data_IF_908121209347
#
_entry.id   IF_908121209347
#
_cell.length_a   1.000
_cell.length_b   1.000
_cell.length_c   1.000
_cell.angle_alpha   90.00
_cell.angle_beta   90.00
_cell.angle_gamma   90.00
#
_symmetry.space_group_name_H-M   'P 1'
#
loop_
_entity.id
_entity.type
_entity.pdbx_description
1 polymer ?
#
# COMPACT_ATOMS: atom_id res chain seq x y z
N UNK A 1 -26.88 -10.83 26.66
CA UNK A 1 -25.75 -11.01 26.15
C UNK A 1 -25.25 -9.52 25.85
N UNK A 2 -24.03 -9.21 26.06
CA UNK A 2 -23.23 -8.34 25.57
C UNK A 2 -23.25 -8.41 24.10
N UNK A 3 -23.47 -7.44 23.10
CA UNK A 3 -22.91 -7.93 21.52
C UNK A 3 -21.73 -7.08 21.86
N UNK A 4 -20.42 -8.16 20.94
CA UNK A 4 -19.37 -7.94 20.59
C UNK A 4 -19.49 -6.68 19.66
N UNK A 5 -19.20 -5.54 19.83
CA UNK A 5 -18.63 -4.70 19.16
C UNK A 5 -17.55 -4.50 18.43
N UNK A 6 -17.66 -4.74 17.01
CA UNK A 6 -16.49 -5.19 16.00
C UNK A 6 -15.85 -3.63 15.61
N UNK A 7 -14.62 -3.77 15.32
CA UNK A 7 -14.47 -2.62 13.97
C UNK A 7 -13.23 -3.45 13.15
N UNK A 8 -13.43 -2.42 12.30
CA UNK A 8 -13.01 -2.91 10.85
C UNK A 8 -11.67 -2.04 10.21
N UNK A 9 -11.25 -0.81 11.03
CA UNK A 9 -10.17 -0.20 10.93
C UNK A 9 -9.48 0.08 12.18
N UNK A 10 -8.51 -0.38 12.01
CA UNK A 10 -7.29 0.02 12.90
C UNK A 10 -6.62 1.47 12.32
N UNK A 11 -6.48 2.43 13.52
CA UNK A 11 -5.67 3.54 12.99
C UNK A 11 -4.43 4.24 14.09
N UNK A 12 -3.31 3.86 13.45
CA UNK A 12 -2.22 4.24 14.04
C UNK A 12 -1.97 5.67 14.10
N UNK A 13 -1.63 6.94 15.06
CA UNK A 13 -1.39 7.72 14.88
C UNK A 13 0.33 7.81 15.16
N UNK A 14 1.04 8.70 13.98
CA UNK A 14 2.12 9.46 14.20
C UNK A 14 2.17 10.57 14.51
N UNK A 15 3.16 11.28 15.47
CA UNK A 15 3.77 12.44 15.85
C UNK A 15 4.90 12.72 14.62
N UNK A 16 4.13 13.65 13.75
CA UNK A 16 5.22 14.30 12.85
C UNK A 16 6.39 15.33 13.84
N UNK A 17 5.88 15.77 14.34
CA UNK A 17 6.94 16.75 14.88
C UNK A 17 7.82 16.10 15.68
N UNK A 18 7.55 14.93 16.53
CA UNK A 18 8.81 13.90 17.23
C UNK A 18 9.39 13.35 15.89
N UNK A 19 9.14 13.09 15.05
CA UNK A 19 9.81 12.35 13.81
C UNK A 19 10.75 12.72 13.42
N UNK A 20 10.51 13.89 12.83
CA UNK A 20 11.10 15.06 12.38
C UNK A 20 12.30 15.14 13.51
N UNK A 21 12.05 16.07 14.59
CA UNK A 21 12.64 16.19 15.74
C UNK A 21 13.68 15.11 16.22
N UNK A 22 13.62 13.83 16.17
CA UNK A 22 14.43 12.76 16.78
C UNK A 22 14.95 12.66 15.38
N UNK A 23 15.00 13.10 13.97
CA UNK A 23 15.73 12.36 13.12
C UNK A 23 16.81 13.76 12.87
N UNK A 24 16.66 14.94 13.01
CA UNK A 24 17.30 16.83 13.14
C UNK A 24 18.33 15.93 14.11
N UNK A 25 17.76 15.42 15.41
CA UNK A 25 18.81 15.04 16.39
C UNK A 25 19.76 14.25 16.04
N UNK A 26 19.51 12.99 15.15
CA UNK A 26 20.61 11.98 15.00
C UNK A 26 21.51 12.67 14.08
N UNK A 27 21.22 13.30 12.99
CA UNK A 27 21.88 14.21 11.77
C UNK A 27 22.94 14.90 12.67
N UNK A 28 22.32 15.43 13.32
CA UNK A 28 23.37 16.83 14.78
C UNK A 28 24.29 16.20 15.30
N UNK A 29 23.97 14.85 15.98
CA UNK A 29 25.04 13.44 16.61
C UNK A 29 25.84 12.96 15.03
N UNK A 30 25.58 12.72 14.25
CA UNK A 30 26.46 12.13 12.69
C UNK A 30 27.49 13.44 12.34
N UNK A 31 27.11 14.53 12.49
CA UNK A 31 27.60 15.71 11.95
C UNK A 31 28.58 16.04 12.73
N UNK A 32 27.82 15.58 14.47
CA UNK A 32 29.56 16.03 15.70
C UNK A 32 30.38 14.86 15.71
N UNK A 33 30.01 13.61 14.71
CA UNK A 33 31.13 12.89 14.91
C UNK A 33 32.21 12.74 13.68
N UNK A 34 31.35 13.58 13.01
CA UNK A 34 32.11 14.20 11.12
C UNK A 34 32.12 12.92 10.05
N UNK A 35 30.59 12.05 10.65
CA UNK A 35 30.15 11.11 9.68
C UNK A 35 29.64 11.22 8.40
N UNK A 36 28.92 11.99 8.13
CA UNK A 36 27.99 12.61 7.55
C UNK A 36 27.73 13.95 6.88
N UNK A 37 27.56 14.15 6.02
CA UNK A 37 26.41 15.39 5.35
C UNK A 37 25.45 15.32 5.19
N UNK A 38 24.08 16.39 5.88
CA UNK A 38 22.91 15.92 6.00
C UNK A 38 22.20 15.89 4.34
N UNK A 39 21.00 15.19 4.49
CA UNK A 39 20.33 15.08 3.37
C UNK A 39 20.08 16.56 2.69
N UNK A 40 19.47 16.45 1.42
CA UNK A 40 19.04 18.10 0.51
C UNK A 40 17.56 18.30 1.51
N UNK A 41 16.85 17.59 1.79
CA UNK A 41 15.67 17.55 2.81
C UNK A 41 15.18 17.08 3.67
N UNK A 42 15.81 17.27 5.00
CA UNK A 42 16.21 16.32 6.56
C UNK A 42 14.75 15.84 6.75
N UNK A 43 13.55 17.33 6.82
CA UNK A 43 12.59 17.36 7.43
C UNK A 43 11.94 15.62 6.76
N UNK A 44 11.94 16.06 5.31
CA UNK A 44 10.89 15.12 4.27
C UNK A 44 11.23 13.89 4.52
N UNK A 45 12.47 13.85 4.61
CA UNK A 45 13.14 12.48 4.77
C UNK A 45 13.12 11.49 6.02
N UNK A 46 12.54 12.35 7.03
CA UNK A 46 12.43 12.13 8.30
C UNK A 46 11.20 10.96 8.15
N UNK A 47 10.09 12.03 7.47
CA UNK A 47 8.55 11.75 7.23
C UNK A 47 8.76 9.57 6.16
N UNK A 48 9.54 9.73 5.00
CA UNK A 48 9.55 8.43 4.37
C UNK A 48 9.88 7.41 5.07
N UNK A 49 11.19 8.27 6.28
CA UNK A 49 12.08 7.14 6.42
C UNK A 49 10.92 5.89 7.89
N UNK A 50 10.18 7.13 8.39
CA UNK A 50 9.15 6.96 9.45
C UNK A 50 8.08 5.89 8.69
N UNK A 51 7.92 5.90 7.24
CA UNK A 51 6.63 5.35 7.01
C UNK A 51 7.00 3.98 6.22
N UNK A 52 8.36 3.81 6.29
CA UNK A 52 9.15 2.54 5.20
C UNK A 52 9.06 1.16 5.97
N UNK A 53 9.02 1.08 7.41
CA UNK A 53 8.67 -0.36 8.13
C UNK A 53 7.06 -0.60 7.58
N UNK A 54 6.54 0.29 7.38
CA UNK A 54 4.80 -0.31 6.92
C UNK A 54 4.79 -0.28 5.92
N UNK A 55 5.59 0.12 5.05
CA UNK A 55 5.78 -0.54 3.03
C UNK A 55 5.96 -1.70 2.88
N UNK A 56 6.96 -2.22 4.19
CA UNK A 56 7.58 -3.66 4.11
C UNK A 56 6.98 -4.70 4.77
N UNK A 57 6.08 -4.41 5.51
CA UNK A 57 5.71 -5.27 6.80
C UNK A 57 4.76 -6.05 5.90
N UNK A 58 4.54 -7.39 5.45
CA UNK A 58 3.18 -8.45 5.63
C UNK A 58 2.53 -8.25 6.81
N UNK A 59 1.73 -8.08 7.20
CA UNK A 59 0.58 -8.31 8.26
C UNK A 59 0.09 -9.27 8.69
N UNK A 60 0.09 -10.26 7.44
CA UNK A 60 -0.24 -11.77 7.80
C UNK A 60 0.68 -12.30 8.96
N UNK A 61 1.95 -11.88 8.56
CA UNK A 61 3.13 -12.67 8.79
C UNK A 61 3.42 -12.13 10.74
N UNK A 62 2.65 -11.18 10.89
CA UNK A 62 2.60 -10.16 11.92
C UNK A 62 1.59 -10.92 13.13
N UNK A 63 0.54 -11.18 12.81
CA UNK A 63 -0.31 -12.04 13.42
C UNK A 63 -1.52 -12.62 12.37
N UNK A 64 -1.39 -14.05 12.67
CA UNK A 64 -2.08 -14.93 11.43
C UNK A 64 -3.86 -14.71 11.82
N UNK A 65 -3.83 -14.41 12.86
CA UNK A 65 -5.17 -14.19 13.40
C UNK A 65 -6.06 -13.02 13.23
N UNK A 66 -5.16 -11.60 12.64
CA UNK A 66 -6.61 -11.26 11.87
C UNK A 66 -6.66 -11.23 10.74
N UNK A 67 -6.25 -12.16 10.01
CA UNK A 67 -6.62 -12.60 8.63
C UNK A 67 -6.24 -11.55 7.54
N UNK A 68 -7.24 -11.87 6.48
CA UNK A 68 -6.72 -10.45 5.52
C UNK A 68 -6.88 -9.32 5.89
N UNK A 69 -5.81 -8.78 5.19
CA UNK A 69 -6.22 -6.81 5.34
C UNK A 69 -6.17 -6.20 3.81
N UNK A 70 -7.48 -5.47 3.87
CA UNK A 70 -7.65 -5.25 2.47
C UNK A 70 -6.57 -4.06 1.62
N UNK A 71 -6.04 -3.36 3.00
CA UNK A 71 -5.19 -2.15 2.42
C UNK A 71 -4.71 -1.26 3.26
N UNK A 72 -3.65 -0.75 3.48
CA UNK A 72 -3.34 0.19 4.47
C UNK A 72 -2.82 1.42 3.42
N UNK A 73 -3.55 2.36 4.25
CA UNK A 73 -3.14 3.87 3.83
C UNK A 73 -2.51 4.67 4.42
N UNK A 74 -1.89 5.50 4.41
CA UNK A 74 -1.12 6.47 4.96
C UNK A 74 -2.57 8.08 4.63
N UNK A 75 -3.34 8.61 5.82
CA UNK A 75 -3.89 9.63 6.08
C UNK A 75 -2.87 10.74 6.65
N UNK A 76 -3.47 12.39 5.94
CA UNK A 76 -3.03 13.77 6.35
C UNK A 76 -3.92 14.60 6.28
N UNK A 77 -3.82 15.50 7.46
CA UNK A 77 -4.55 16.61 8.63
C UNK A 77 -5.48 16.89 7.49
N UNK A 78 -4.93 17.62 6.39
CA UNK A 78 -5.51 17.71 5.25
C UNK A 78 -6.60 16.85 4.81
N UNK A 79 -6.90 15.47 5.17
CA UNK A 79 -7.83 14.40 4.63
C UNK A 79 -7.78 13.83 4.02
N UNK A 80 -6.23 14.24 3.10
CA UNK A 80 -5.95 13.40 1.77
C UNK A 80 -5.54 11.81 2.61
N UNK A 81 -5.78 10.69 1.72
CA UNK A 81 -5.05 9.45 1.65
C UNK A 81 -4.60 8.93 0.81
N UNK A 82 -3.75 7.97 1.20
CA UNK A 82 -2.33 7.48 0.21
C UNK A 82 -2.41 6.20 0.09
N UNK A 83 -2.05 5.10 -0.57
CA UNK A 83 -1.60 3.59 -0.02
C UNK A 83 -0.56 3.70 0.55
N UNK A 84 0.20 2.94 1.46
CA UNK A 84 1.29 2.66 2.07
C UNK A 84 2.16 2.49 1.28
N UNK A 85 1.78 1.70 -0.06
CA UNK A 85 2.68 0.88 -0.75
C UNK A 85 2.62 2.06 -2.11
N UNK A 86 1.95 2.49 -2.67
CA UNK A 86 2.07 4.17 -3.45
C UNK A 86 3.30 5.18 -2.78
N UNK A 87 4.31 5.31 -3.77
CA UNK A 87 4.73 6.57 -3.18
C UNK A 87 4.05 8.06 -3.14
N UNK A 88 3.85 8.32 -2.07
CA UNK A 88 3.13 9.55 -1.68
C UNK A 88 4.21 10.81 -2.70
N UNK A 89 3.07 11.48 -3.21
CA UNK A 89 4.40 12.83 -3.50
C UNK A 89 4.91 13.13 -2.68
N UNK A 90 6.42 13.62 -3.05
CA UNK A 90 7.01 14.82 -2.36
C UNK A 90 6.14 15.95 -2.37
N UNK A 91 5.78 16.30 -2.82
CA UNK A 91 5.13 17.58 -2.83
C UNK A 91 3.91 17.91 -1.63
N UNK A 92 3.58 16.47 -1.21
CA UNK A 92 2.36 16.52 -0.53
C UNK A 92 3.28 16.26 1.40
N UNK A 93 4.59 15.81 1.19
CA UNK A 93 5.33 15.47 2.71
C UNK A 93 5.85 16.57 2.60
N UNK A 94 6.56 17.71 1.38
CA UNK A 94 6.78 18.99 1.54
C UNK A 94 5.81 20.02 2.21
N UNK A 95 4.33 19.67 1.95
CA UNK A 95 3.76 20.62 2.15
C UNK A 95 3.68 20.44 3.55
N UNK A 96 3.30 19.34 4.19
CA UNK A 96 3.52 18.92 5.48
C UNK A 96 4.74 19.45 6.72
N UNK A 97 6.18 19.36 6.11
CA UNK A 97 7.06 20.02 6.21
C UNK A 97 7.69 21.55 6.54
N UNK A 98 6.38 22.10 4.77
CA UNK A 98 6.77 23.36 4.99
C UNK A 98 6.72 24.63 6.05
N UNK A 99 5.89 24.16 7.06
CA UNK A 99 5.48 24.94 8.24
C UNK A 99 6.56 24.94 9.54
N UNK A 100 6.04 25.41 10.42
CA UNK A 100 7.24 25.36 11.73
C UNK A 100 7.28 23.63 12.00
N UNK A 101 8.53 23.76 12.42
CA UNK A 101 9.22 21.72 12.54
C UNK A 101 8.57 21.78 14.52
N UNK A 102 8.51 22.67 14.56
CA UNK A 102 7.91 22.52 16.79
C UNK A 102 6.68 22.50 16.40
N UNK A 103 5.49 22.38 15.47
CA UNK A 103 4.60 21.73 15.52
C UNK A 103 3.83 21.14 14.25
N UNK A 104 4.10 19.75 13.51
CA UNK A 104 3.46 19.72 12.51
C UNK A 104 2.32 18.84 12.66
N UNK A 105 1.55 18.73 11.75
CA UNK A 105 0.26 18.15 11.77
C UNK A 105 0.57 16.35 11.86
N UNK A 106 -0.13 15.85 12.29
CA UNK A 106 0.43 14.62 12.68
C UNK A 106 -0.18 13.21 11.29
N UNK A 107 0.57 12.43 11.27
CA UNK A 107 0.16 11.21 10.08
C UNK A 107 -0.93 10.32 10.76
N UNK A 108 -1.49 9.77 10.22
CA UNK A 108 -2.46 8.42 10.66
C UNK A 108 -2.32 7.27 9.47
N UNK A 109 -2.22 6.07 9.95
CA UNK A 109 -2.01 5.19 8.98
C UNK A 109 -3.38 4.08 9.61
N UNK A 110 -3.73 4.00 8.50
CA UNK A 110 -5.54 3.23 8.13
C UNK A 110 -4.95 1.90 7.47
N UNK A 111 -5.47 1.09 8.84
CA UNK A 111 -5.52 -0.58 8.00
C UNK A 111 -6.80 -0.92 8.16
N UNK A 112 -7.09 -1.43 7.18
CA UNK A 112 -8.20 -1.62 6.87
C UNK A 112 -8.42 -3.39 7.14
N UNK A 113 -9.71 -4.06 7.85
CA UNK A 113 -9.81 -5.45 7.89
C UNK A 113 -10.75 -5.94 7.04
N UNK A 114 -10.13 -7.23 6.33
CA UNK A 114 -11.31 -7.88 5.42
C UNK A 114 -12.80 -8.11 6.05
N UNK A 115 -12.38 -8.30 7.73
CA UNK A 115 -13.71 -8.45 8.44
C UNK A 115 -13.35 -7.36 9.92
N UNK A 116 -14.61 -7.76 10.82
CA UNK A 116 -14.52 -6.49 11.73
C UNK A 116 -13.64 -7.58 12.91
N UNK A 117 -12.99 -7.30 13.55
CA UNK A 117 -12.33 -7.72 15.00
C UNK A 117 -13.36 -7.41 16.04
N UNK A 118 -12.78 -7.94 16.89
CA UNK A 118 -12.66 -7.53 18.57
C UNK A 118 -11.97 -6.71 19.25
N UNK A 119 -11.96 -5.61 20.12
CA UNK A 119 -11.19 -4.72 20.62
C UNK A 119 -9.66 -5.50 21.15
N UNK A 120 -10.02 -6.93 21.90
CA UNK A 120 -9.15 -7.46 22.30
C UNK A 120 -7.67 -8.00 21.44
N UNK A 121 -8.70 -8.25 19.92
CA UNK A 121 -7.58 -9.19 18.87
C UNK A 121 -7.01 -8.36 18.18
N UNK A 122 -7.53 -6.95 17.93
CA UNK A 122 -6.57 -5.38 17.46
C UNK A 122 -5.37 -5.02 18.54
N UNK A 123 -5.79 -5.20 19.65
CA UNK A 123 -4.83 -4.78 20.93
C UNK A 123 -3.62 -6.10 21.16
N UNK A 124 -3.81 -7.30 20.39
CA UNK A 124 -3.34 -8.15 20.29
C UNK A 124 -2.30 -7.92 19.14
N UNK A 125 -3.17 -7.64 17.89
CA UNK A 125 -1.99 -7.09 16.81
C UNK A 125 -1.30 -5.77 17.07
N UNK A 126 -1.58 -5.15 17.38
CA UNK A 126 -0.92 -3.57 17.73
C UNK A 126 -0.03 -4.11 18.64
N UNK A 127 0.24 -4.78 19.76
CA UNK A 127 1.39 -4.99 20.13
C UNK A 127 2.52 -6.22 19.69
N UNK A 128 1.74 -7.07 18.58
CA UNK A 128 2.67 -7.72 18.09
C UNK A 128 3.32 -6.87 16.74
N UNK A 129 2.76 -5.87 16.35
CA UNK A 129 3.15 -4.95 15.27
C UNK A 129 4.52 -3.92 16.07
N UNK A 130 3.69 -3.45 17.13
CA UNK A 130 4.89 -3.15 18.27
C UNK A 130 6.33 -3.26 18.12
N UNK A 131 6.40 -4.48 18.70
CA UNK A 131 7.28 -5.36 18.88
C UNK A 131 7.97 -5.68 17.72
N UNK A 132 7.47 -6.06 16.32
CA UNK A 132 8.12 -6.66 15.15
C UNK A 132 8.65 -4.96 14.37
N UNK A 133 7.98 -4.04 14.91
CA UNK A 133 8.79 -2.88 14.20
C UNK A 133 9.95 -2.24 15.20
N UNK A 134 10.14 -2.61 16.58
CA UNK A 134 10.90 -2.27 17.53
C UNK A 134 10.66 -0.98 18.36
N UNK A 135 9.82 -0.55 18.12
CA UNK A 135 9.12 0.67 19.04
C UNK A 135 7.75 0.70 18.81
N UNK A 136 7.56 1.88 20.30
CA UNK A 136 5.88 2.20 20.73
C UNK A 136 4.89 2.51 19.06
N UNK A 137 3.89 2.16 19.52
CA UNK A 137 2.77 2.53 18.85
C UNK A 137 1.66 3.30 19.31
N UNK A 138 1.26 3.56 18.42
CA UNK A 138 -0.44 4.56 19.34
C UNK A 138 -1.28 4.08 18.11
N UNK A 139 -2.15 3.22 18.96
CA UNK A 139 -3.74 2.92 18.48
C UNK A 139 -4.72 3.21 18.46
N UNK A 140 -5.41 3.51 17.55
CA UNK A 140 -7.16 4.37 17.97
C UNK A 140 -8.06 3.17 17.05
N UNK A 141 -8.95 2.56 18.10
CA UNK A 141 -9.76 1.85 17.62
C UNK A 141 -11.10 1.71 18.19
N UNK A 142 -12.37 0.99 17.91
CA UNK A 142 -13.22 0.80 19.07
C UNK A 142 -13.48 -0.25 20.24
N UNK A 143 -13.34 0.69 21.42
CA UNK A 143 -13.24 -0.10 22.47
C UNK A 143 -14.44 -1.15 22.62
N UNK A 144 -14.61 -2.48 24.00
CA UNK A 144 -15.85 -3.05 23.94
C UNK A 144 -16.85 -2.06 24.28
N UNK A 145 -17.09 -1.06 24.18
CA UNK A 145 -18.07 -0.52 24.69
C UNK A 145 -18.75 0.74 23.23
N UNK A 146 -17.76 0.51 21.80
CA UNK A 146 -17.90 0.81 20.85
C UNK A 146 -17.93 2.38 20.98
N UNK A 147 -16.88 2.88 22.03
CA UNK A 147 -16.18 4.11 22.02
C UNK A 147 -14.56 4.28 21.65
N UNK A 148 -14.51 5.18 20.28
CA UNK A 148 -13.25 5.31 19.97
C UNK A 148 -12.10 5.46 21.43
N UNK A 149 -11.15 4.41 21.77
CA UNK A 149 -10.28 4.71 22.18
C UNK A 149 -8.58 4.90 21.86
N UNK A 150 -7.50 5.37 22.54
CA UNK A 150 -6.79 5.23 22.34
C UNK A 150 -5.36 4.20 23.13
N UNK A 151 -4.59 3.96 22.72
CA UNK A 151 -3.84 2.96 23.62
C UNK A 151 -2.33 3.02 23.06
N UNK A 152 -1.27 3.13 23.99
CA UNK A 152 -0.04 2.72 23.60
C UNK A 152 -0.05 1.31 23.29
N UNK A 153 1.16 0.89 22.45
CA UNK A 153 1.43 -0.52 22.18
C UNK A 153 2.92 -0.65 22.25
N UNK A 154 3.56 -2.07 22.27
CA UNK A 154 4.91 -1.95 22.64
C UNK A 154 5.61 -1.48 24.19
N UNK A 155 6.82 -2.89 24.40
CA UNK A 155 7.41 -2.80 25.94
C UNK A 155 7.26 -1.17 27.00
N UNK A 156 7.24 -1.12 27.63
CA UNK A 156 7.29 0.08 28.19
C UNK A 156 6.52 1.57 28.26
N UNK A 157 6.01 0.89 26.44
CA UNK A 157 4.99 2.49 25.92
C UNK A 157 4.23 2.79 26.83
N UNK A 158 3.59 2.30 27.28
CA UNK A 158 2.85 3.31 28.74
C UNK A 158 3.15 4.29 29.59
N UNK A 159 4.66 3.59 30.02
CA UNK A 159 5.41 4.61 31.01
C UNK A 159 5.99 5.76 30.96
N UNK A 160 6.04 6.00 29.48
CA UNK A 160 6.80 7.26 29.02
C UNK A 160 6.10 8.25 28.67
N UNK A 161 6.64 9.43 29.63
CA UNK A 161 5.72 10.61 29.61
C UNK A 161 5.16 11.37 27.79
N UNK A 162 5.76 11.04 26.83
CA UNK A 162 5.57 11.53 25.92
C UNK A 162 4.81 10.67 24.77
N UNK A 163 4.82 9.60 25.36
CA UNK A 163 3.35 8.86 24.85
C UNK A 163 2.35 8.84 25.47
N UNK A 164 2.45 8.60 26.93
CA UNK A 164 0.90 9.69 27.41
C UNK A 164 0.22 10.55 26.90
N UNK A 165 1.26 11.57 26.56
CA UNK A 165 0.77 12.99 26.01
C UNK A 165 0.13 12.67 24.49
N UNK A 166 0.74 11.74 23.96
CA UNK A 166 0.47 11.29 22.28
C UNK A 166 -0.98 10.34 22.15
N UNK A 167 -1.29 9.73 23.64
CA UNK A 167 -2.28 8.79 23.62
C UNK A 167 -3.50 10.10 23.81
N UNK A 168 -3.44 10.93 24.93
CA UNK A 168 -4.15 12.20 24.93
C UNK A 168 -4.74 12.40 23.75
N UNK A 169 -3.53 13.06 22.86
CA UNK A 169 -4.02 13.46 21.70
C UNK A 169 -4.47 12.71 20.99
N UNK A 170 -4.81 11.46 20.99
CA UNK A 170 -5.10 10.37 19.64
C UNK A 170 -6.60 10.60 20.52
N UNK A 171 -6.95 10.87 21.74
CA UNK A 171 -8.39 11.17 22.33
C UNK A 171 -8.94 12.11 21.17
N UNK A 172 -8.59 12.85 21.37
CA UNK A 172 -9.30 14.15 21.09
C UNK A 172 -9.69 14.36 19.73
N UNK A 173 -8.56 13.83 18.92
CA UNK A 173 -8.54 12.96 17.16
C UNK A 173 -9.10 12.36 16.95
N UNK A 174 -10.18 11.36 17.71
CA UNK A 174 -11.27 9.89 17.57
C UNK A 174 -12.03 10.81 16.98
N UNK A 175 -12.83 11.83 16.77
CA UNK A 175 -13.51 12.12 16.22
C UNK A 175 -13.19 12.98 14.55
N UNK A 176 -12.15 12.58 14.19
CA UNK A 176 -11.44 12.29 12.91
C UNK A 176 -11.13 11.20 12.66
N UNK A 177 -11.41 10.03 13.43
CA UNK A 177 -11.40 8.99 12.63
C UNK A 177 -12.58 8.48 11.17
N UNK A 178 -11.77 7.98 10.12
CA UNK A 178 -12.48 7.48 9.21
C UNK A 178 -13.12 6.13 9.16
N UNK A 179 -14.39 5.77 9.22
CA UNK A 179 -14.91 4.35 9.19
C UNK A 179 -14.32 3.88 7.68
N UNK A 180 -14.53 2.72 7.95
CA UNK A 180 -14.37 1.94 6.83
C UNK A 180 -14.77 2.57 5.57
N UNK A 181 -15.92 2.56 5.05
CA UNK A 181 -16.73 2.91 4.36
C UNK A 181 -16.53 4.32 3.72
N UNK A 182 -15.65 5.17 4.52
CA UNK A 182 -15.07 6.90 3.75
C UNK A 182 -13.82 6.66 4.00
N UNK A 183 -12.94 5.38 3.83
CA UNK A 183 -11.94 5.70 3.99
C UNK A 183 -12.06 5.19 2.54
N UNK A 184 -12.50 4.07 2.26
CA UNK A 184 -12.95 3.38 0.49
C UNK A 184 -13.21 4.31 -0.50
N UNK A 185 -14.47 4.85 0.26
CA UNK A 185 -15.18 6.18 -0.52
C UNK A 185 -13.99 7.41 -1.33
N UNK A 186 -12.93 7.84 0.21
CA UNK A 186 -12.13 8.64 -0.65
C UNK A 186 -11.38 8.34 -1.17
N UNK A 187 -10.48 6.85 -1.20
CA UNK A 187 -10.08 6.32 -2.28
C UNK A 187 -10.62 6.10 -3.68
N UNK A 188 -11.76 5.70 -3.62
CA UNK A 188 -12.55 5.39 -5.03
C UNK A 188 -12.75 7.16 -5.48
N UNK A 189 -13.18 7.89 -4.87
CA UNK A 189 -12.75 9.34 -5.58
C UNK A 189 -11.55 9.36 -6.21
N UNK A 190 -10.62 9.56 -5.27
CA UNK A 190 -9.17 9.17 -6.16
C UNK A 190 -8.76 8.44 -6.96
N UNK A 191 -9.18 7.02 -7.02
CA UNK A 191 -8.36 6.44 -8.07
C UNK A 191 -9.60 5.84 -9.41
N UNK A 192 -10.66 6.53 -9.11
CA UNK A 192 -11.74 6.50 -10.50
C UNK A 192 -11.57 7.73 -10.94
N UNK A 193 -11.66 8.12 -12.60
CA UNK A 193 -11.90 9.41 -13.10
C UNK A 193 -13.05 9.74 -12.99
N UNK A 194 -13.45 10.69 -13.51
CA UNK A 194 -14.43 11.61 -13.51
C UNK A 194 -15.72 10.70 -14.20
N UNK A 195 -14.76 9.67 -15.81
CA UNK A 195 -15.47 9.00 -16.32
C UNK A 195 -15.97 7.80 -16.20
N UNK A 196 -15.15 7.45 -14.93
CA UNK A 196 -15.48 5.93 -14.93
C UNK A 196 -14.40 5.13 -15.11
N UNK A 197 -13.17 5.36 -15.30
CA UNK A 197 -12.14 4.91 -15.39
C UNK A 197 -11.32 4.58 -14.15
N UNK A 198 -10.23 3.19 -14.08
CA UNK A 198 -10.03 2.66 -12.75
C UNK A 198 -8.43 2.98 -13.06
N UNK A 199 -7.50 2.96 -11.68
CA UNK A 199 -5.85 3.02 -12.63
C UNK A 199 -5.24 1.90 -10.92
N UNK A 200 -4.09 1.15 -11.24
CA UNK A 200 -3.83 0.19 -11.08
C UNK A 200 -2.13 0.73 -10.74
N UNK A 201 -1.34 0.36 -9.91
CA UNK A 201 0.02 0.37 -10.10
C UNK A 201 1.01 -0.64 -9.95
N UNK A 202 1.75 -1.17 -11.14
CA UNK A 202 2.55 -2.08 -11.62
C UNK A 202 3.98 -1.52 -11.36
N UNK A 203 4.87 -2.73 -10.58
CA UNK A 203 5.98 -2.35 -10.86
C UNK A 203 6.57 -3.54 -11.33
N UNK A 204 7.31 -2.54 -12.62
CA UNK A 204 7.66 -3.07 -13.81
C UNK A 204 9.61 -2.94 -13.95
N UNK A 205 10.35 -3.63 -13.93
CA UNK A 205 11.76 -3.13 -13.98
C UNK A 205 12.58 -2.13 -13.24
N UNK A 206 11.72 -2.61 -11.64
CA UNK A 206 12.18 -1.91 -10.34
C UNK A 206 11.34 -0.37 -10.79
N UNK A 207 10.87 0.12 -11.73
CA UNK A 207 9.70 1.32 -11.96
C UNK A 207 8.45 1.23 -11.65
N UNK A 208 7.62 1.92 -11.12
CA UNK A 208 6.26 2.24 -10.90
C UNK A 208 6.02 2.09 -12.64
N UNK A 209 4.85 1.71 -12.84
CA UNK A 209 4.36 1.89 -14.22
C UNK A 209 2.44 2.26 -13.69
N UNK A 210 2.09 3.18 -14.43
CA UNK A 210 0.93 3.47 -14.43
C UNK A 210 -0.58 2.70 -15.38
N UNK A 211 -1.18 1.42 -14.99
CA UNK A 211 -2.15 0.67 -15.77
C UNK A 211 -3.47 1.69 -15.70
N UNK A 212 -4.20 1.74 -16.79
CA UNK A 212 -5.23 2.01 -16.59
C UNK A 212 -6.35 1.13 -17.31
N UNK A 213 -7.46 0.70 -16.59
CA UNK A 213 -8.67 -0.05 -16.66
C UNK A 213 -9.91 0.81 -17.16
N UNK A 214 -10.97 0.08 -18.00
CA UNK A 214 -12.22 0.51 -18.25
C UNK A 214 -13.31 0.86 -16.91
N UNK A 215 -13.04 0.18 -16.28
CA UNK A 215 -13.78 0.04 -15.07
C UNK A 215 -13.27 -0.06 -13.64
N UNK A 216 -14.14 0.28 -12.54
CA UNK A 216 -13.29 -0.59 -11.19
C UNK A 216 -13.33 -2.40 -11.01
N UNK A 217 -13.98 -2.70 -11.68
CA UNK A 217 -14.05 -4.27 -11.61
C UNK A 217 -13.27 -4.74 -12.18
N UNK A 218 -12.79 -4.17 -13.59
CA UNK A 218 -11.73 -4.28 -14.24
C UNK A 218 -10.41 -4.27 -13.54
N UNK A 219 -10.13 -3.35 -12.73
CA UNK A 219 -9.39 -2.82 -12.37
C UNK A 219 -9.05 -4.18 -11.41
N UNK A 220 -9.64 -4.17 -9.79
CA UNK A 220 -9.94 -5.17 -9.23
C UNK A 220 -9.66 -6.69 -9.39
N UNK A 221 -10.24 -7.02 -10.67
CA UNK A 221 -9.72 -8.30 -11.29
C UNK A 221 -8.22 -7.96 -11.69
N UNK A 222 -7.29 -7.34 -12.31
CA UNK A 222 -6.36 -7.29 -12.32
C UNK A 222 -5.85 -7.18 -11.29
N UNK A 223 -6.14 -6.36 -9.97
CA UNK A 223 -5.32 -6.43 -9.01
C UNK A 223 -5.04 -7.98 -8.15
N UNK A 224 -6.19 -8.74 -8.15
CA UNK A 224 -6.82 -9.78 -7.57
C UNK A 224 -5.71 -11.01 -8.51
N UNK A 225 -6.08 -11.10 -9.63
CA UNK A 225 -4.77 -11.84 -10.51
C UNK A 225 -3.23 -12.01 -10.06
N UNK A 226 -2.79 -10.19 -10.35
CA UNK A 226 -1.55 -10.52 -9.89
C UNK A 226 -0.89 -10.88 -8.21
N UNK A 227 -1.99 -11.07 -7.48
CA UNK A 227 -1.92 -11.20 -5.91
C UNK A 227 -1.49 -12.60 -6.07
N UNK A 228 -2.75 -13.31 -6.48
CA UNK A 228 -3.04 -14.98 -6.54
C UNK A 228 -1.53 -15.28 -7.72
N UNK A 229 -0.92 -14.67 -8.25
CA UNK A 229 0.31 -15.03 -9.04
C UNK A 229 1.18 -15.21 -7.95
N UNK A 230 1.60 -13.83 -7.31
CA UNK A 230 2.71 -13.29 -6.17
C UNK A 230 2.54 -15.05 -5.41
N UNK A 231 1.28 -15.16 -4.46
CA UNK A 231 1.43 -16.43 -3.57
C UNK A 231 1.53 -17.37 -4.37
N UNK A 232 1.22 -17.81 -5.46
CA UNK A 232 1.46 -18.81 -6.53
C UNK A 232 2.52 -18.77 -6.47
N UNK A 233 4.03 -17.74 -6.85
CA UNK A 233 5.78 -17.95 -7.15
C UNK A 233 5.63 -18.32 -5.82
N UNK A 234 5.58 -17.76 -4.72
CA UNK A 234 5.78 -18.12 -3.35
C UNK A 234 5.38 -19.37 -2.61
N UNK A 235 4.27 -19.80 -2.80
CA UNK A 235 3.73 -21.14 -2.24
C UNK A 235 4.46 -22.30 -2.90
N UNK A 236 4.90 -21.60 -4.29
CA UNK A 236 5.58 -23.51 -5.28
C UNK A 236 7.19 -23.21 -4.95
N UNK A 237 7.68 -22.13 -4.77
CA UNK A 237 9.11 -22.26 -5.12
C UNK A 237 10.03 -22.58 -6.21
N UNK A 238 8.78 -21.92 -7.42
CA UNK A 238 9.21 -21.86 -8.51
C UNK A 238 9.67 -20.19 -8.55
N UNK A 239 11.19 -20.19 -9.61
CA UNK A 239 11.71 -19.14 -9.68
C UNK A 239 10.91 -17.80 -10.47
N UNK A 240 10.96 -16.75 -10.49
CA UNK A 240 11.02 -15.68 -11.25
C UNK A 240 10.99 -15.79 -12.31
N UNK A 241 12.28 -16.74 -12.77
CA UNK A 241 12.59 -17.25 -13.86
C UNK A 241 11.72 -17.77 -14.58
N UNK A 242 11.71 -18.79 -14.07
CA UNK A 242 10.84 -19.83 -14.81
C UNK A 242 9.32 -19.12 -14.94
N UNK A 243 8.96 -18.38 -15.16
CA UNK A 243 7.88 -17.70 -15.06
C UNK A 243 8.28 -16.43 -16.69
N UNK A 244 9.52 -16.90 -16.71
CA UNK A 244 10.53 -15.67 -17.90
C UNK A 244 10.18 -14.13 -17.39
N UNK A 245 10.04 -14.02 -16.10
CA UNK A 245 10.16 -12.86 -15.45
C UNK A 245 11.34 -12.46 -14.79
N UNK A 246 11.66 -11.17 -15.35
CA UNK A 246 13.42 -10.27 -14.90
C UNK A 246 13.58 -10.36 -13.47
N UNK A 247 12.28 -10.15 -12.29
CA UNK A 247 12.02 -9.71 -11.11
C UNK A 247 11.41 -10.03 -10.30
N UNK A 248 11.26 -9.97 -8.68
CA UNK A 248 10.21 -10.35 -8.19
C UNK A 248 9.19 -9.52 -8.45
N UNK A 249 7.71 -10.04 -8.79
CA UNK A 249 6.35 -9.07 -8.86
C UNK A 249 5.83 -9.12 -7.16
N UNK A 250 5.75 -7.38 -6.92
CA UNK A 250 5.01 -7.29 -5.90
C UNK A 250 3.42 -7.65 -6.58
N UNK A 251 2.35 -7.71 -5.53
CA UNK A 251 0.95 -7.57 -6.33
C UNK A 251 0.75 -6.17 -6.68
N UNK A 252 0.04 -6.05 -7.85
CA UNK A 252 -0.95 -4.63 -8.36
C UNK A 252 -1.95 -3.96 -7.51
N UNK A 253 -1.39 -2.58 -7.19
CA UNK A 253 -2.39 -2.06 -5.58
C UNK A 253 -3.06 -1.12 -6.77
N UNK A 254 -4.24 -0.23 -6.06
CA UNK A 254 -5.30 0.25 -6.62
C UNK A 254 -4.22 2.15 -6.47
N UNK A 255 -4.48 2.56 -7.69
CA UNK A 255 -3.41 3.95 -7.69
C UNK A 255 -4.77 5.19 -8.29
N UNK A 256 -3.84 5.98 -7.85
CA UNK A 256 -4.82 6.81 -8.32
C UNK A 256 -4.89 7.96 -9.66
N UNK A 257 -5.95 8.52 -10.43
CA UNK A 257 -5.85 9.27 -11.10
C UNK A 257 -4.36 10.17 -11.50
N UNK A 258 -3.87 9.47 -13.04
CA UNK A 258 -2.26 10.30 -12.95
C UNK A 258 -2.88 11.72 -13.14
N UNK A 259 -1.46 12.49 -12.45
CA UNK A 259 -1.46 13.81 -12.75
C UNK A 259 -0.56 14.08 -14.16
N UNK A 260 -0.79 15.12 -14.46
CA UNK A 260 -0.49 15.33 -16.48
C UNK A 260 1.12 15.02 -16.61
N UNK A 261 1.77 14.69 -15.33
CA UNK A 261 3.48 14.23 -15.38
C UNK A 261 3.37 12.63 -15.87
N UNK A 262 2.51 11.91 -15.79
CA UNK A 262 2.81 10.63 -16.07
C UNK A 262 1.65 9.61 -17.08
N UNK A 263 1.87 9.00 -17.89
CA UNK A 263 1.01 8.74 -18.86
C UNK A 263 0.95 7.31 -18.88
N UNK A 264 -0.55 6.95 -18.60
CA UNK A 264 -0.91 5.16 -17.51
C UNK A 264 -1.19 4.72 -19.37
N UNK A 265 -0.92 3.22 -19.05
CA UNK A 265 -1.00 1.94 -20.18
C UNK A 265 -2.37 1.93 -20.17
N UNK A 266 -2.72 1.43 -20.92
CA UNK A 266 -4.50 0.67 -20.84
C UNK A 266 -4.12 -0.50 -20.90
N UNK A 267 -4.75 -1.52 -20.29
CA UNK A 267 -4.58 -3.04 -20.12
C UNK A 267 -6.17 -3.70 -20.17
N UNK A 268 -6.01 -4.71 -20.30
CA UNK A 268 -7.42 -5.22 -20.70
C UNK A 268 -6.98 -6.36 -19.54
N UNK A 269 -8.42 -6.30 -18.47
CA UNK A 269 -8.33 -7.10 -17.22
C UNK A 269 -8.38 -8.77 -17.89
N UNK A 270 -7.62 -9.48 -16.66
CA UNK A 270 -7.35 -11.04 -16.66
C UNK A 270 -8.89 -11.72 -17.60
N UNK A 271 -9.81 -11.47 -16.90
CA UNK A 271 -11.23 -12.05 -16.93
C UNK A 271 -11.71 -11.63 -18.46
N UNK A 272 -11.60 -10.78 -19.14
CA UNK A 272 -11.61 -10.59 -20.36
C UNK A 272 -10.43 -10.40 -21.68
N UNK A 273 -9.20 -10.85 -21.16
CA UNK A 273 -8.03 -11.36 -21.84
C UNK A 273 -8.46 -12.94 -22.19
N UNK A 274 -8.36 -12.96 -23.64
CA UNK A 274 -8.39 -14.71 -23.99
C UNK A 274 -9.56 -15.33 -23.31
N UNK A 275 -10.79 -15.32 -23.03
CA UNK A 275 -12.02 -15.38 -22.21
C UNK A 275 -11.12 -15.79 -20.69
N UNK A 276 -10.80 -15.05 -20.23
CA UNK A 276 -10.17 -15.37 -18.77
C UNK A 276 -8.72 -16.05 -18.71
N UNK A 277 -8.47 -16.56 -19.68
CA UNK A 277 -7.22 -17.30 -19.93
C UNK A 277 -6.12 -17.50 -18.61
N UNK A 278 -5.88 -15.88 -18.18
CA UNK A 278 -5.19 -16.11 -16.89
C UNK A 278 -5.67 -16.07 -15.72
N UNK A 279 -6.89 -16.54 -15.41
CA UNK A 279 -7.33 -16.65 -14.53
C UNK A 279 -7.37 -18.22 -14.41
N UNK A 280 -7.82 -18.60 -15.39
CA UNK A 280 -8.32 -20.23 -15.80
C UNK A 280 -6.74 -21.31 -15.58
N UNK A 281 -5.57 -19.90 -15.81
CA UNK A 281 -4.15 -20.38 -15.45
C UNK A 281 -4.23 -21.07 -14.10
N UNK A 282 -4.77 -20.30 -13.18
CA UNK A 282 -4.90 -21.09 -11.30
C UNK A 282 -6.34 -21.88 -11.25
N UNK A 283 -6.41 -22.55 -12.39
CA UNK A 283 -7.73 -23.49 -11.72
C UNK A 283 -9.14 -22.84 -11.32
N UNK A 284 -9.38 -21.56 -11.51
CA UNK A 284 -10.42 -21.04 -11.00
C UNK A 284 -11.33 -20.13 -12.56
N UNK A 285 -12.68 -19.94 -12.00
CA UNK A 285 -13.17 -19.32 -13.33
C UNK A 285 -13.00 -17.78 -13.57
N UNK A 286 -12.58 -17.06 -12.20
CA UNK A 286 -12.45 -15.83 -11.72
C UNK A 286 -11.40 -15.79 -10.61
N UNK A 287 -11.14 -14.49 -10.05
CA UNK A 287 -10.55 -13.88 -8.42
C UNK A 287 -10.98 -15.30 -7.55
N UNK A 288 -12.50 -15.46 -7.25
CA UNK A 288 -12.78 -15.53 -6.32
C UNK A 288 -12.60 -17.36 -6.40
N UNK A 289 -12.61 -17.91 -7.46
CA UNK A 289 -12.23 -19.25 -7.14
C UNK A 289 -10.95 -19.45 -7.05
N UNK A 290 -9.61 -18.39 -7.71
CA UNK A 290 -8.34 -18.59 -7.39
C UNK A 290 -7.62 -18.23 -6.28
N UNK A 291 -8.31 -17.42 -5.01
CA UNK A 291 -7.74 -17.03 -4.09
C UNK A 291 -7.48 -18.93 -2.68
N UNK A 292 -8.05 -19.98 -3.16
CA UNK A 292 -7.46 -21.26 -2.50
C UNK A 292 -6.82 -22.30 -3.35
N UNK A 293 -5.86 -21.29 -3.83
CA UNK A 293 -5.18 -21.93 -5.36
C UNK A 293 -4.23 -23.14 -4.48
N UNK A 294 -3.44 -23.01 -3.50
CA UNK A 294 -2.56 -23.88 -2.94
C UNK A 294 -3.23 -25.47 -2.27
N UNK A 295 -4.74 -25.18 -2.77
CA UNK A 295 -5.57 -26.47 -2.48
C UNK A 295 -6.13 -26.88 -3.87
N UNK A 296 -6.08 -26.35 -4.96
CA UNK A 296 -6.79 -26.24 -5.94
C UNK A 296 -6.26 -27.59 -7.23
N UNK A 297 -6.84 -27.92 -8.08
CA UNK A 297 -7.01 -28.94 -8.64
C UNK A 297 -5.58 -28.41 -10.09
N UNK A 298 -5.02 -27.69 -9.64
CA UNK A 298 -4.07 -27.30 -11.37
C UNK A 298 -2.77 -28.22 -10.71
N UNK A 299 -2.85 -29.06 -9.64
CA UNK A 299 -1.59 -29.89 -9.31
C UNK A 299 -1.99 -31.25 -9.39
N UNK A 300 -2.81 -31.66 -10.01
CA UNK A 300 -2.94 -33.26 -10.32
C UNK A 300 -1.83 -33.98 -11.53
N UNK A 301 -1.33 -32.79 -12.64
CA UNK A 301 -0.06 -33.36 -13.29
C UNK A 301 1.01 -32.19 -13.60
N UNK A 302 2.17 -32.55 -13.89
CA UNK A 302 3.02 -31.80 -14.63
C UNK A 302 2.78 -31.16 -15.69
N UNK A 303 2.24 -31.71 -16.51
CA UNK A 303 1.32 -31.20 -18.04
C UNK A 303 0.57 -29.92 -17.58
N UNK A 304 -0.79 -29.97 -16.53
CA UNK A 304 -1.38 -29.30 -16.23
C UNK A 304 -0.74 -27.93 -16.08
N UNK A 305 0.35 -28.41 -14.95
CA UNK A 305 1.03 -27.42 -14.07
C UNK A 305 2.04 -26.35 -15.62
N UNK A 306 2.43 -26.95 -16.15
CA UNK A 306 3.19 -26.42 -17.19
C UNK A 306 2.23 -25.56 -18.18
N UNK A 307 1.22 -26.13 -18.46
CA UNK A 307 -0.13 -25.47 -19.32
C UNK A 307 -0.59 -24.27 -18.18
N UNK A 308 -0.55 -24.20 -17.03
CA UNK A 308 -1.44 -23.15 -16.11
C UNK A 308 0.52 -22.15 -16.72
N UNK A 309 1.21 -22.31 -16.42
CA UNK A 309 2.51 -21.44 -16.30
C UNK A 309 2.50 -20.78 -17.96
N UNK A 310 2.32 -21.31 -18.61
CA UNK A 310 2.04 -20.49 -20.24
C UNK A 310 1.10 -19.81 -20.19
N UNK A 311 0.17 -20.14 -19.49
CA UNK A 311 -0.91 -19.17 -19.58
C UNK A 311 -0.41 -18.01 -18.55
N UNK A 312 -0.05 -17.99 -17.55
CA UNK A 312 0.44 -16.99 -16.99
C UNK A 312 1.29 -16.14 -17.45
N UNK A 313 2.12 -17.00 -17.65
CA UNK A 313 3.13 -16.27 -19.04
C UNK A 313 2.93 -15.58 -19.99
N UNK A 314 2.23 -16.14 -20.56
CA UNK A 314 1.16 -15.36 -21.82
C UNK A 314 0.57 -13.85 -21.54
N UNK A 315 -0.39 -13.77 -20.08
CA UNK A 315 -0.50 -12.67 -19.94
C UNK A 315 0.42 -11.55 -19.48
N UNK A 316 1.10 -12.06 -18.55
CA UNK A 316 2.59 -11.19 -18.24
C UNK A 316 3.23 -10.27 -19.27
N UNK A 317 3.72 -11.72 -20.40
CA UNK A 317 3.70 -10.76 -21.69
C UNK A 317 3.19 -9.70 -22.48
N UNK A 318 2.31 -9.75 -22.28
CA UNK A 318 0.99 -8.52 -22.69
C UNK A 318 1.08 -7.42 -22.11
N UNK A 319 1.35 -8.11 -20.51
CA UNK A 319 1.56 -6.30 -19.76
C UNK A 319 3.07 -5.95 -19.70
N UNK A 320 3.70 -6.44 -20.00
CA UNK A 320 5.04 -6.29 -20.16
C UNK A 320 5.43 -5.70 -21.56
N UNK A 321 4.49 -5.93 -22.76
CA UNK A 321 4.98 -5.30 -23.82
C UNK A 321 4.54 -4.09 -24.26
N UNK A 322 3.51 -4.05 -23.09
CA UNK A 322 1.89 -3.17 -23.54
C UNK A 322 3.05 -1.98 -22.77
N UNK A 323 3.47 -2.03 -21.72
CA UNK A 323 4.12 -0.88 -21.05
C UNK A 323 5.27 -0.71 -22.11
N UNK A 324 6.13 -1.32 -22.14
CA UNK A 324 7.20 -0.98 -22.93
C UNK A 324 6.90 -0.14 -24.65
N UNK A 325 5.55 -0.44 -24.95
CA UNK A 325 5.23 0.08 -26.11
C UNK A 325 4.87 1.67 -25.76
N UNK A 326 4.01 1.62 -24.39
CA UNK A 326 3.89 3.08 -24.09
C UNK A 326 4.99 3.93 -23.62
N UNK A 327 5.71 3.49 -23.37
CA UNK A 327 7.40 4.18 -22.37
C UNK A 327 7.57 4.48 -23.92
N UNK A 328 7.77 3.58 -25.54
CA UNK A 328 8.37 3.79 -26.31
C UNK A 328 7.61 5.35 -27.00
N UNK A 329 6.83 5.48 -26.98
CA UNK A 329 5.46 6.10 -27.68
C UNK A 329 6.04 7.44 -26.45
N UNK A 330 5.95 7.56 -25.22
CA UNK A 330 6.25 8.81 -24.71
C UNK A 330 7.57 9.44 -24.94
N UNK A 331 8.63 8.14 -25.08
CA UNK A 331 9.88 9.18 -25.45
C UNK A 331 9.66 10.43 -26.89
N UNK A 332 9.13 9.19 -27.50
CA UNK A 332 8.78 9.82 -28.94
C UNK A 332 8.62 11.18 -28.77
N UNK A 333 7.56 11.16 -28.14
CA UNK A 333 6.73 12.59 -28.13
C UNK A 333 7.44 13.54 -27.45
N UNK A 334 8.41 12.98 -26.63
CA UNK A 334 9.13 14.28 -25.52
C UNK A 334 10.34 14.87 -26.55
N UNK A 335 10.94 13.66 -26.92
CA UNK A 335 11.95 14.33 -27.77
C UNK A 335 11.49 14.72 -29.16
N UNK A 336 10.13 14.84 -29.80
CA UNK A 336 9.32 15.67 -30.57
C UNK A 336 9.28 17.51 -30.02
N UNK A 337 8.68 17.58 -28.64
CA UNK A 337 8.36 18.64 -27.81
C UNK A 337 9.42 19.18 -27.93
N UNK A 338 11.19 18.64 -27.64
CA UNK A 338 11.94 18.92 -27.41
C UNK A 338 12.52 19.37 -28.23
N UNK A 339 12.37 18.89 -29.65
CA UNK A 339 12.99 19.03 -30.48
C UNK A 339 12.33 20.42 -31.61
N UNK A 340 10.74 20.75 -31.10
CA UNK A 340 9.89 21.62 -31.16
C UNK A 340 10.31 23.39 -30.20
N UNK A 341 11.37 23.04 -29.45
CA UNK A 341 11.60 23.93 -28.27
C UNK A 341 10.38 24.03 -27.20
N UNK A 342 9.08 23.12 -27.35
CA UNK A 342 8.47 23.14 -26.03
C UNK A 342 8.75 22.74 -24.58
N UNK A 343 8.26 23.64 -23.84
CA UNK A 343 8.89 23.60 -22.58
C UNK A 343 8.00 22.41 -21.85
N UNK A 344 8.53 21.54 -21.55
CA UNK A 344 8.04 20.32 -20.74
C UNK A 344 6.85 20.83 -19.41
N UNK A 345 5.09 20.25 -19.80
CA UNK A 345 4.28 20.40 -18.60
C UNK A 345 4.71 20.15 -17.44
#
# INVERSE_FOLDING_TARGET
MAVKILDDVIRIRIDSTQVVGAFMRLLAEQAASGETLAPANPANRAIYRELAPFRLVEYSYVDATMGDIEGVYVGFADGSLYSVSEDIPETVVDALVAENHDSLAPLYLYILLAQPHAAAEIAHFLAALAEHLGRPLIGVFRDHDGHMSSRAFGEGAETLPEIRLEVSKAVLEANRHLDKARVLKRLADRTVAADGRAFASITYRFSPHLAEFPSIAARDDFIAWSRTMCEWIYARWCTWEDMGMTEILRPAEIASEPGGEFTPVRLVAPMEYDNGAPWRAFGGSDAASAQHFPHSDAAISDQEMRHSLDLAQAYWRYVTDTIAAGEALARALSDDRRRRGMKPN
#
